data_IF_653439694382
#
_entry.id   IF_653439694382
#
_cell.length_a   1.000
_cell.length_b   1.000
_cell.length_c   1.000
_cell.angle_alpha   90.00
_cell.angle_beta   90.00
_cell.angle_gamma   90.00
#
_symmetry.space_group_name_H-M   'P 1'
#
loop_
_entity.id
_entity.type
_entity.pdbx_description
1 polymer ?
#
# COMPACT_ATOMS: atom_id res chain seq x y z
N UNK A 1 23.32 -14.15 0.84
CA UNK A 1 24.89 -13.11 -0.22
C UNK A 1 24.00 -11.78 -0.13
N UNK A 2 25.20 -10.79 -0.19
CA UNK A 2 25.04 -9.70 -0.02
C UNK A 2 25.19 -8.88 -1.39
N UNK A 3 24.24 -8.71 -2.47
CA UNK A 3 23.78 -8.07 -3.57
C UNK A 3 24.43 -6.81 -3.30
N UNK A 4 25.60 -6.07 -3.59
CA UNK A 4 25.42 -4.57 -3.58
C UNK A 4 25.52 -4.37 -5.21
N UNK A 5 24.58 -3.14 -5.50
CA UNK A 5 24.38 -2.55 -7.01
C UNK A 5 25.14 -1.39 -6.70
N UNK A 6 26.40 -1.20 -7.75
CA UNK A 6 27.58 -0.01 -7.77
C UNK A 6 26.80 0.65 -9.13
N UNK A 7 26.81 2.02 -9.12
CA UNK A 7 26.31 3.10 -9.85
C UNK A 7 27.36 3.89 -10.06
N UNK A 8 28.02 4.14 -11.26
CA UNK A 8 29.11 5.30 -11.12
C UNK A 8 28.84 6.16 -12.35
N UNK A 9 29.11 7.62 -12.12
CA UNK A 9 28.34 8.48 -13.24
C UNK A 9 27.21 8.84 -14.30
N UNK A 10 26.18 8.15 -13.00
CA UNK A 10 24.83 8.61 -14.04
C UNK A 10 24.51 9.67 -13.44
N UNK A 11 23.71 10.59 -14.11
CA UNK A 11 22.98 11.96 -14.05
C UNK A 11 21.66 11.43 -13.45
N UNK A 12 21.06 10.24 -13.86
CA UNK A 12 19.63 9.57 -12.99
C UNK A 12 19.51 8.08 -13.20
N UNK A 13 18.96 7.52 -12.14
CA UNK A 13 18.61 5.87 -12.24
C UNK A 13 17.56 6.02 -11.60
N UNK A 14 16.61 5.09 -11.75
CA UNK A 14 15.78 3.94 -11.71
C UNK A 14 15.80 2.57 -10.98
N UNK A 15 15.04 2.30 -9.96
CA UNK A 15 15.09 1.07 -9.49
C UNK A 15 13.59 0.84 -9.40
N UNK A 16 13.55 -0.59 -10.23
CA UNK A 16 12.20 -1.64 -10.50
C UNK A 16 12.37 -2.75 -9.19
N UNK A 17 11.29 -2.20 -8.02
CA UNK A 17 11.67 -3.44 -6.98
C UNK A 17 10.26 -4.18 -7.33
N UNK A 18 10.26 -5.84 -7.73
CA UNK A 18 9.88 -6.81 -7.76
C UNK A 18 9.26 -7.85 -6.81
N UNK A 19 8.25 -8.32 -5.57
CA UNK A 19 8.39 -9.40 -5.01
C UNK A 19 7.22 -9.97 -5.11
N UNK A 20 7.30 -11.36 -4.69
CA UNK A 20 6.23 -12.24 -4.79
C UNK A 20 6.61 -13.61 -4.04
N UNK A 21 5.34 -14.28 -3.34
CA UNK A 21 5.59 -15.37 -2.56
C UNK A 21 5.12 -16.87 -3.17
N UNK A 22 5.02 -17.86 -3.23
CA UNK A 22 4.38 -18.67 -3.41
C UNK A 22 2.63 -19.25 -2.48
N UNK A 23 2.44 -17.80 -2.12
CA UNK A 23 0.79 -18.00 -1.23
C UNK A 23 0.17 -18.15 -2.67
N UNK A 24 -1.02 -19.41 -2.45
CA UNK A 24 -2.22 -19.53 -3.08
C UNK A 24 -3.03 -19.97 -2.26
N UNK A 25 -4.29 -19.30 -2.03
CA UNK A 25 -5.59 -18.92 -1.11
C UNK A 25 -6.25 -20.42 -1.33
N UNK A 26 -6.25 -20.91 -2.43
CA UNK A 26 -7.13 -22.23 -3.31
C UNK A 26 -6.72 -23.26 -2.65
N UNK A 27 -5.00 -23.52 -1.94
CA UNK A 27 -4.99 -24.70 -1.31
C UNK A 27 -4.55 -24.76 0.43
N UNK A 28 -5.66 -23.86 0.26
CA UNK A 28 -6.22 -23.62 2.08
C UNK A 28 -7.18 -24.68 2.49
N UNK A 29 -7.19 -25.74 1.78
CA UNK A 29 -8.41 -26.81 2.02
C UNK A 29 -7.48 -28.35 2.33
N UNK A 30 -8.82 -29.04 2.53
CA UNK A 30 -8.00 -30.54 3.06
C UNK A 30 -7.07 -31.06 1.75
N UNK A 31 -7.79 -30.92 0.73
CA UNK A 31 -6.82 -31.45 -0.11
C UNK A 31 -5.74 -31.26 -0.74
N UNK A 32 -5.45 -30.21 -0.59
CA UNK A 32 -3.88 -29.45 -0.07
C UNK A 32 -3.48 -29.50 1.43
N UNK A 33 -3.85 -30.27 1.99
CA UNK A 33 -3.87 -30.69 3.30
C UNK A 33 -3.33 -29.11 4.21
N UNK A 34 -4.12 -27.88 4.08
CA UNK A 34 -4.24 -26.37 4.11
C UNK A 34 -2.56 -26.21 3.93
N UNK A 35 -1.82 -26.43 3.34
CA UNK A 35 -0.74 -26.04 2.64
C UNK A 35 -0.56 -24.34 2.35
N UNK A 36 -1.63 -23.81 2.02
CA UNK A 36 -1.59 -22.52 1.64
C UNK A 36 -0.44 -22.18 0.76
N UNK A 37 -0.23 -23.44 -0.31
CA UNK A 37 1.40 -23.33 -1.51
C UNK A 37 0.70 -23.21 -2.30
N UNK A 38 1.81 -22.59 -3.34
CA UNK A 38 0.73 -23.23 -4.81
C UNK A 38 2.86 -22.85 -5.56
N UNK A 39 2.88 -22.82 -7.13
CA UNK A 39 4.04 -22.62 -7.51
C UNK A 39 5.54 -21.61 -7.26
N UNK A 40 6.25 -21.59 -7.53
CA UNK A 40 7.82 -21.18 -7.26
C UNK A 40 7.39 -19.80 -7.72
N UNK A 41 7.66 -18.59 -6.98
CA UNK A 41 7.37 -17.39 -7.39
C UNK A 41 8.24 -16.57 -8.20
N UNK A 42 9.49 -17.42 -8.64
CA UNK A 42 10.44 -16.91 -8.89
C UNK A 42 10.11 -16.34 -10.66
N UNK A 43 9.86 -17.47 -11.83
CA UNK A 43 9.20 -16.71 -13.00
C UNK A 43 8.08 -15.93 -12.76
N UNK A 44 7.04 -16.04 -12.02
CA UNK A 44 6.29 -14.50 -12.00
C UNK A 44 7.16 -13.75 -11.84
N UNK A 45 7.81 -13.49 -10.49
CA UNK A 45 8.19 -11.92 -10.13
C UNK A 45 9.61 -11.51 -11.71
N UNK A 46 9.93 -12.59 -11.95
CA UNK A 46 11.58 -12.07 -13.07
C UNK A 46 10.29 -11.61 -14.15
N UNK A 47 9.41 -12.89 -14.53
CA UNK A 47 8.73 -11.41 -15.95
C UNK A 47 8.20 -10.29 -15.45
N UNK A 48 7.21 -9.79 -14.13
CA UNK A 48 6.94 -8.80 -14.13
C UNK A 48 7.95 -7.76 -13.85
N UNK A 49 9.07 -8.05 -13.56
CA UNK A 49 10.27 -7.04 -13.54
C UNK A 49 10.60 -6.83 -14.86
N UNK A 50 11.13 -7.75 -15.68
CA UNK A 50 10.99 -7.77 -17.02
C UNK A 50 9.96 -6.76 -18.28
N UNK A 51 8.69 -7.32 -17.66
CA UNK A 51 7.71 -6.32 -18.43
C UNK A 51 7.61 -4.66 -18.20
N UNK A 52 7.94 -4.65 -16.63
CA UNK A 52 8.28 -3.41 -16.44
C UNK A 52 9.43 -2.41 -16.76
N UNK A 53 10.70 -3.11 -16.83
CA UNK A 53 11.74 -2.28 -17.42
C UNK A 53 11.79 -2.27 -19.01
N UNK A 54 10.96 -2.96 -19.66
CA UNK A 54 10.77 -2.67 -20.74
C UNK A 54 10.32 -1.17 -21.46
N UNK A 55 9.43 -0.58 -20.07
CA UNK A 55 8.66 0.45 -20.44
C UNK A 55 9.66 2.06 -19.76
N UNK A 56 9.70 3.21 -20.53
CA UNK A 56 10.27 3.96 -20.11
C UNK A 56 9.32 4.75 -18.75
N UNK A 57 10.19 5.15 -18.29
CA UNK A 57 9.80 5.83 -16.38
C UNK A 57 8.38 6.69 -16.82
N UNK A 58 8.70 7.93 -17.92
CA UNK A 58 7.39 8.11 -18.34
C UNK A 58 5.87 7.65 -18.12
N UNK A 59 6.20 6.62 -18.84
CA UNK A 59 5.31 5.87 -19.17
C UNK A 59 5.03 4.86 -18.21
N UNK A 60 5.30 4.26 -16.99
CA UNK A 60 5.01 3.82 -15.96
C UNK A 60 4.31 5.06 -15.01
N UNK A 61 5.18 5.43 -14.52
CA UNK A 61 4.46 7.10 -13.94
C UNK A 61 3.32 7.86 -14.98
N UNK A 62 2.87 7.65 -15.78
CA UNK A 62 1.43 7.92 -16.21
C UNK A 62 0.51 6.93 -16.03
N UNK A 63 0.88 5.44 -16.38
CA UNK A 63 0.08 4.74 -15.96
C UNK A 63 -0.50 4.53 -14.15
N UNK A 64 0.61 4.61 -13.50
CA UNK A 64 0.52 4.55 -12.02
C UNK A 64 -0.68 5.82 -11.69
N UNK A 65 0.00 7.00 -11.92
CA UNK A 65 -0.69 8.03 -11.65
C UNK A 65 -2.01 7.83 -12.24
N UNK A 66 -2.73 7.41 -13.48
CA UNK A 66 -4.05 7.41 -14.13
C UNK A 66 -4.92 6.71 -13.22
N UNK A 67 -3.98 5.02 -12.96
CA UNK A 67 -4.63 4.29 -12.19
C UNK A 67 -4.87 4.34 -10.75
N UNK A 68 -4.14 5.27 -10.02
CA UNK A 68 -4.20 5.62 -8.57
C UNK A 68 -5.18 6.74 -8.36
N UNK A 69 -5.27 7.85 -9.46
CA UNK A 69 -6.32 8.84 -9.62
C UNK A 69 -7.67 9.00 -10.04
N UNK A 70 -7.90 7.56 -10.89
CA UNK A 70 -9.61 7.31 -10.93
C UNK A 70 -9.68 6.17 -9.61
N UNK A 71 -9.16 6.12 -8.48
CA UNK A 71 -9.88 6.05 -7.23
C UNK A 71 -10.12 6.92 -6.47
N UNK A 72 -8.79 7.87 -6.41
CA UNK A 72 -8.97 8.85 -5.56
C UNK A 72 -9.19 10.01 -6.07
N UNK A 73 -10.13 9.83 -7.47
CA UNK A 73 -10.83 11.29 -7.56
C UNK A 73 -12.47 11.26 -7.54
N UNK A 74 -12.79 9.55 -6.59
CA UNK A 74 -14.02 8.98 -6.60
C UNK A 74 -14.41 10.18 -6.00
N UNK A 75 -13.97 10.87 -4.92
CA UNK A 75 -15.07 11.55 -3.66
C UNK A 75 -13.48 12.76 -3.31
N UNK A 76 -14.61 13.70 -3.15
CA UNK A 76 -13.53 15.06 -2.65
C UNK A 76 -13.96 15.55 -1.36
N UNK A 77 -13.81 15.77 -0.54
CA UNK A 77 -14.14 16.53 0.47
C UNK A 77 -12.94 18.08 0.61
N UNK A 78 -14.37 19.43 0.80
CA UNK A 78 -13.47 20.53 1.22
C UNK A 78 -14.84 20.86 2.40
N UNK A 79 -13.62 21.72 2.91
CA UNK A 79 -14.17 22.48 4.16
C UNK A 79 -13.81 23.80 3.87
N UNK A 80 -13.40 24.16 3.18
CA UNK A 80 -12.15 25.67 2.87
C UNK A 80 -11.34 25.47 3.66
N UNK A 81 -10.57 24.82 3.61
CA UNK A 81 -9.55 24.32 4.55
C UNK A 81 -7.99 25.35 3.76
N UNK A 82 -7.41 25.78 4.42
CA UNK A 82 -6.18 26.42 3.48
C UNK A 82 -4.97 25.67 3.74
N UNK A 83 -4.08 25.42 3.20
CA UNK A 83 -2.67 24.63 3.04
C UNK A 83 -1.99 25.07 4.05
N UNK A 84 -1.60 24.46 4.88
CA UNK A 84 -0.45 24.21 6.16
C UNK A 84 1.18 25.11 5.40
N UNK A 85 1.35 26.40 6.43
CA UNK A 85 2.68 26.57 5.89
C UNK A 85 3.90 25.95 6.76
N UNK A 86 3.47 25.10 7.57
CA UNK A 86 4.13 24.69 8.35
C UNK A 86 4.68 22.84 7.61
N UNK A 87 5.64 22.61 8.36
CA UNK A 87 5.75 20.88 8.29
C UNK A 87 4.21 20.12 8.97
N UNK A 88 4.21 19.10 8.38
CA UNK A 88 2.92 18.21 8.60
C UNK A 88 2.91 17.46 9.97
N UNK A 89 3.97 17.10 10.39
CA UNK A 89 4.56 16.68 11.83
C UNK A 89 4.58 18.11 12.64
N UNK A 90 4.67 19.23 12.47
CA UNK A 90 4.57 19.92 13.57
C UNK A 90 3.15 20.89 13.43
N UNK A 91 2.58 20.67 12.36
CA UNK A 91 0.64 20.75 12.41
C UNK A 91 -0.16 19.67 12.88
N UNK A 92 0.14 18.56 13.15
CA UNK A 92 -0.53 17.43 13.90
C UNK A 92 -0.44 17.72 15.81
N UNK A 93 1.23 18.48 15.90
CA UNK A 93 1.99 18.40 17.02
C UNK A 93 0.48 19.95 17.96
N UNK A 94 0.67 20.91 16.80
CA UNK A 94 -0.30 21.96 17.13
C UNK A 94 -1.36 21.42 17.08
N UNK A 95 -2.19 20.53 16.40
CA UNK A 95 -3.76 20.36 16.66
C UNK A 95 -3.79 19.35 17.96
N UNK A 96 -3.15 18.55 18.24
CA UNK A 96 -2.95 17.47 19.97
C UNK A 96 -3.64 18.89 20.87
N UNK A 97 -2.72 19.92 20.28
CA UNK A 97 -2.83 21.33 21.98
C UNK A 97 -4.27 22.27 21.71
N UNK A 98 -4.28 22.46 20.48
CA UNK A 98 -5.52 23.50 20.03
C UNK A 98 -6.10 22.82 18.88
N UNK A 99 -6.72 22.04 19.45
CA UNK A 99 -8.13 21.45 18.10
C UNK A 99 -8.65 22.41 16.96
N UNK A 100 -9.29 21.68 15.86
CA UNK A 100 -9.98 22.72 15.12
C UNK A 100 -8.91 23.26 13.80
N UNK A 101 -8.27 22.77 13.56
CA UNK A 101 -7.55 22.83 12.11
C UNK A 101 -8.44 22.06 11.13
N UNK A 102 -9.29 22.34 9.94
CA UNK A 102 -9.95 22.37 9.00
C UNK A 102 -9.00 21.44 8.04
N UNK A 103 -7.63 22.01 8.09
CA UNK A 103 -6.50 21.24 6.93
C UNK A 103 -5.83 20.01 7.47
N UNK A 104 -5.56 19.50 8.87
CA UNK A 104 -5.41 18.96 9.41
C UNK A 104 -6.14 17.75 9.59
N UNK A 105 -7.47 17.89 9.72
CA UNK A 105 -8.62 17.25 9.67
C UNK A 105 -9.19 16.92 7.86
N UNK A 106 -9.06 17.54 6.98
CA UNK A 106 -9.01 17.07 5.44
C UNK A 106 -7.63 16.30 5.56
N UNK A 107 -6.60 16.55 5.61
CA UNK A 107 -5.34 15.97 5.18
C UNK A 107 -5.58 14.31 5.82
N UNK A 108 -6.23 14.23 7.40
CA UNK A 108 -6.31 12.66 7.84
C UNK A 108 -7.47 12.24 7.06
N UNK A 109 -8.46 12.94 6.81
CA UNK A 109 -9.31 12.07 5.78
C UNK A 109 -9.03 11.47 4.83
N UNK A 110 -8.31 12.42 3.69
CA UNK A 110 -7.98 12.06 2.85
C UNK A 110 -6.09 10.49 2.64
N UNK A 111 -5.71 10.88 4.09
CA UNK A 111 -4.65 9.80 4.33
C UNK A 111 -5.64 8.42 4.30
N UNK A 112 -6.96 8.87 5.27
CA UNK A 112 -7.17 7.01 5.13
C UNK A 112 -7.53 6.58 4.12
N UNK A 113 -8.56 7.67 3.18
CA UNK A 113 -8.12 6.75 1.55
C UNK A 113 -7.01 6.88 1.03
N UNK A 114 -6.36 7.55 0.93
CA UNK A 114 -4.85 6.98 0.61
C UNK A 114 -4.25 5.59 0.51
N UNK A 115 -4.17 5.66 2.16
CA UNK A 115 -3.87 4.12 2.94
C UNK A 115 -4.70 2.87 2.86
N UNK A 116 -6.25 3.39 2.29
CA UNK A 116 -6.92 2.30 1.68
C UNK A 116 -6.78 1.74 -0.04
N UNK A 117 -6.66 2.96 -0.43
CA UNK A 117 -6.32 2.29 -2.16
C UNK A 117 -4.57 1.86 -1.80
N UNK A 118 -3.97 1.96 -0.94
CA UNK A 118 -2.43 1.74 -1.42
C UNK A 118 -2.63 0.29 -0.43
N UNK A 119 -3.01 -0.05 0.41
CA UNK A 119 -3.50 -1.23 1.20
C UNK A 119 -4.05 -2.68 0.67
N UNK A 120 -5.31 -2.17 0.05
CA UNK A 120 -6.33 -3.21 -0.53
C UNK A 120 -7.01 -2.80 -2.06
N UNK A 121 -6.64 -3.48 -3.04
CA UNK A 121 -6.48 -3.54 -4.15
C UNK A 121 -7.12 -4.70 -4.60
N UNK A 122 -7.95 -4.74 -6.04
CA UNK A 122 -8.84 -5.95 -6.41
C UNK A 122 -7.52 -6.75 -6.81
N UNK A 123 -7.89 -8.19 -6.25
CA UNK A 123 -6.88 -9.36 -6.54
C UNK A 123 -5.63 -9.41 -5.53
N UNK A 124 -5.77 -8.36 -4.12
CA UNK A 124 -4.61 -8.33 -3.36
C UNK A 124 -5.71 -8.75 -1.62
N UNK A 125 -4.80 -9.18 -1.55
CA UNK A 125 -5.39 -9.94 0.10
C UNK A 125 -6.11 -8.55 0.99
N UNK A 126 -7.08 -8.73 1.46
CA UNK A 126 -7.44 -6.81 2.42
C UNK A 126 -5.91 -6.89 3.27
N UNK A 127 -6.57 -5.00 3.48
CA UNK A 127 -5.91 -4.58 4.28
C UNK A 127 -5.81 -5.00 5.93
N UNK A 128 -4.67 -5.58 6.87
CA UNK A 128 -4.61 -6.57 8.15
C UNK A 128 -4.65 -5.11 8.78
N UNK A 129 -4.17 -5.53 10.29
CA UNK A 129 -4.38 -4.15 11.46
C UNK A 129 -3.34 -2.92 10.94
N UNK A 130 -2.38 -3.33 9.77
CA UNK A 130 -1.25 -2.35 10.01
C UNK A 130 -1.18 -2.38 7.83
N UNK A 131 -2.24 -2.59 7.89
CA UNK A 131 -2.60 -2.24 6.29
C UNK A 131 -1.69 -3.23 5.69
N UNK A 132 -0.80 -2.65 5.12
CA UNK A 132 0.57 -3.54 4.09
C UNK A 132 1.92 -3.28 4.73
N UNK A 133 1.82 -2.38 5.66
CA UNK A 133 3.13 -2.14 6.12
C UNK A 133 3.22 -2.52 7.57
N UNK A 134 4.29 -2.88 7.65
CA UNK A 134 4.70 -3.48 9.37
C UNK A 134 6.65 -3.37 9.47
N UNK A 135 7.19 -3.08 10.62
CA UNK A 135 8.34 -2.87 10.87
C UNK A 135 8.69 -4.57 11.12
N UNK A 136 10.00 -5.22 10.72
CA UNK A 136 10.38 -6.18 11.16
C UNK A 136 9.41 -7.32 11.22
N UNK A 137 9.92 -8.61 11.47
CA UNK A 137 9.28 -9.88 11.72
C UNK A 137 8.14 -10.12 12.69
N UNK A 138 7.67 -9.18 13.92
CA UNK A 138 6.99 -9.55 14.92
C UNK A 138 6.14 -8.13 14.67
N UNK A 139 4.85 -7.82 14.02
CA UNK A 139 4.33 -7.05 14.20
C UNK A 139 3.61 -7.07 15.49
N UNK A 140 3.19 -5.91 16.28
CA UNK A 140 1.55 -6.16 17.30
C UNK A 140 0.76 -6.57 16.96
N UNK A 141 0.27 -7.62 17.67
CA UNK A 141 -0.56 -8.74 17.12
C UNK A 141 -0.39 -9.49 15.74
N UNK A 142 0.65 -9.71 15.80
CA UNK A 142 1.00 -10.64 14.61
C UNK A 142 0.48 -9.85 13.31
N UNK A 143 -0.27 -8.20 13.22
CA UNK A 143 -0.51 -7.61 12.55
C UNK A 143 -1.36 -8.68 11.36
N UNK A 144 -2.20 -9.22 12.21
CA UNK A 144 -3.57 -10.35 11.87
C UNK A 144 -4.59 -9.64 10.75
N UNK A 145 -5.35 -10.17 11.32
CA UNK A 145 -6.97 -9.74 10.70
C UNK A 145 -7.58 -10.11 11.94
N UNK A 146 -8.11 -8.95 12.62
CA UNK A 146 -9.13 -9.30 13.98
C UNK A 146 -10.75 -9.20 13.61
N UNK A 147 -11.36 -10.17 13.28
CA UNK A 147 -12.38 -10.51 12.29
C UNK A 147 -13.34 -9.44 13.09
N UNK A 148 -13.57 -9.27 14.49
CA UNK A 148 -14.41 -8.53 15.16
C UNK A 148 -14.56 -6.76 14.68
N UNK A 149 -13.05 -6.31 14.74
CA UNK A 149 -13.10 -4.91 14.67
C UNK A 149 -12.78 -4.64 13.33
N UNK A 150 -12.29 -5.36 11.85
CA UNK A 150 -13.38 -5.14 10.96
C UNK A 150 -14.79 -5.28 10.28
N UNK A 151 -15.38 -6.15 10.79
CA UNK A 151 -16.57 -6.34 10.53
C UNK A 151 -17.49 -4.50 11.43
N UNK A 152 -17.19 -4.32 12.51
CA UNK A 152 -17.24 -3.01 12.90
C UNK A 152 -17.18 -1.42 12.01
N UNK A 153 -15.47 -1.83 11.06
CA UNK A 153 -15.28 -0.48 10.04
C UNK A 153 -15.87 -0.91 8.98
N UNK A 154 -16.60 -2.67 8.48
CA UNK A 154 -17.62 -2.34 7.64
C UNK A 154 -16.69 -2.84 6.48
N UNK A 155 -15.62 -3.14 6.48
CA UNK A 155 -14.62 -3.96 6.04
C UNK A 155 -14.55 -5.66 5.67
N UNK A 156 -15.52 -5.88 5.87
CA UNK A 156 -15.94 -7.51 4.95
C UNK A 156 -16.35 -7.48 3.86
N UNK A 157 -15.51 -8.36 3.05
CA UNK A 157 -15.57 -8.57 1.45
C UNK A 157 -16.86 -8.94 1.39
N UNK A 158 -17.94 -8.35 0.28
CA UNK A 158 -19.11 -9.08 -0.02
C UNK A 158 -19.05 -10.29 -0.62
N UNK A 159 -20.08 -11.10 -0.36
CA UNK A 159 -20.15 -12.20 -0.63
C UNK A 159 -19.95 -13.04 -2.03
#
# INVERSE_FOLDING_TARGET
QGGTIQVTGAKQGYLILAAGTNYNQSNGNAAANYSFKGADPHAKVSATLAAAAANPYSTLYKTHTNDYKKLYSAFTLNWDQESSSIPTDEAMVNYRITPNDPYVEWLTFNLGRYMLISSSRPGTLPANLQGKWAEGLQAPWSGDYHPRLLKQLGWERPP
#
